data_IF_075035157779
#
_entry.id   IF_075035157779
#
_cell.length_a   1.000
_cell.length_b   1.000
_cell.length_c   1.000
_cell.angle_alpha   90.00
_cell.angle_beta   90.00
_cell.angle_gamma   90.00
#
_symmetry.space_group_name_H-M   'P 1'
#
loop_
_entity.id
_entity.type
_entity.pdbx_description
1 polymer ?
#
# COMPACT_ATOMS: atom_id res chain seq x y z
N UNK A 1 -49.08 12.87 14.04
CA UNK A 1 -48.67 11.54 14.01
C UNK A 1 -49.14 10.90 12.36
N UNK A 2 -47.97 10.15 11.89
CA UNK A 2 -47.74 10.01 10.76
C UNK A 2 -46.70 9.69 9.70
N UNK A 3 -46.20 9.24 9.93
CA UNK A 3 -44.80 9.05 8.91
C UNK A 3 -44.99 9.09 7.97
N UNK A 4 -44.37 8.98 6.72
CA UNK A 4 -43.52 8.52 5.90
C UNK A 4 -42.46 8.96 4.89
N UNK A 5 -41.85 8.01 4.61
CA UNK A 5 -40.63 8.38 3.58
C UNK A 5 -40.84 8.13 2.51
N UNK A 6 -40.59 9.07 1.26
CA UNK A 6 -40.23 8.34 0.27
C UNK A 6 -39.74 9.14 -1.24
N UNK A 7 -39.04 8.44 -1.78
CA UNK A 7 -38.26 8.88 -3.08
C UNK A 7 -37.18 10.06 -3.46
N UNK A 8 -35.91 9.26 -3.10
CA UNK A 8 -34.87 9.75 -4.05
C UNK A 8 -35.80 8.95 -5.68
N UNK A 9 -36.26 10.01 -6.43
CA UNK A 9 -36.45 9.83 -7.68
C UNK A 9 -35.60 10.89 -8.47
N UNK A 10 -34.41 10.19 -9.36
CA UNK A 10 -33.91 10.87 -10.60
C UNK A 10 -32.89 9.38 -11.14
N UNK A 11 -33.19 8.39 -11.08
CA UNK A 11 -32.35 7.91 -12.67
C UNK A 11 -33.10 8.64 -13.92
N UNK A 12 -31.65 9.56 -14.38
CA UNK A 12 -31.68 10.08 -15.73
C UNK A 12 -30.67 10.42 -16.31
N UNK A 13 -29.61 9.89 -16.34
CA UNK A 13 -29.09 10.31 -17.98
C UNK A 13 -27.51 10.22 -18.35
N UNK A 14 -28.07 8.26 -18.87
CA UNK A 14 -26.50 8.02 -19.85
C UNK A 14 -27.34 8.11 -21.15
N UNK A 15 -27.48 8.82 -21.79
CA UNK A 15 -28.01 9.27 -23.35
C UNK A 15 -26.56 8.73 -24.04
N UNK A 16 -26.87 7.25 -24.68
CA UNK A 16 -27.09 7.03 -25.53
C UNK A 16 -26.02 7.27 -26.75
N UNK A 17 -24.55 6.85 -27.18
CA UNK A 17 -23.92 7.46 -28.56
C UNK A 17 -23.93 6.55 -29.27
N UNK A 18 -24.58 6.06 -30.47
CA UNK A 18 -24.71 5.38 -31.21
C UNK A 18 -23.25 4.72 -32.05
N UNK A 19 -22.88 3.80 -32.32
CA UNK A 19 -22.00 3.04 -33.40
C UNK A 19 -21.64 3.81 -34.63
N UNK A 20 -20.13 3.65 -35.05
CA UNK A 20 -19.93 3.75 -36.54
C UNK A 20 -18.50 3.02 -36.40
N UNK A 21 -18.53 1.96 -37.45
CA UNK A 21 -17.80 0.96 -37.55
C UNK A 21 -16.77 1.90 -38.05
N UNK A 22 -15.42 1.43 -38.60
CA UNK A 22 -14.38 1.28 -39.59
C UNK A 22 -12.96 0.74 -38.97
N UNK A 23 -13.03 -0.22 -39.72
CA UNK A 23 -11.76 -1.29 -39.42
C UNK A 23 -10.61 -0.32 -39.75
N UNK A 24 -8.88 -1.35 -39.46
CA UNK A 24 -7.59 -0.81 -39.47
C UNK A 24 -7.08 -1.08 -38.74
N UNK A 25 -5.94 -2.40 -38.91
CA UNK A 25 -4.70 -2.92 -38.16
C UNK A 25 -3.67 -1.83 -38.04
N UNK A 26 -2.84 -1.77 -36.48
CA UNK A 26 -1.56 -1.37 -36.31
C UNK A 26 -1.25 -1.52 -34.70
N UNK A 27 -1.10 -2.99 -34.33
CA UNK A 27 -0.69 -3.04 -33.21
C UNK A 27 0.69 -2.92 -32.82
N UNK A 28 0.76 -1.57 -32.43
CA UNK A 28 2.18 -1.25 -31.72
C UNK A 28 1.79 -1.00 -30.22
N UNK A 29 2.53 -2.27 -29.55
CA UNK A 29 2.49 -2.57 -28.23
C UNK A 29 3.72 -1.51 -27.99
N UNK A 30 3.40 -0.60 -27.09
CA UNK A 30 4.84 0.13 -26.67
C UNK A 30 5.25 -0.30 -25.79
N UNK A 31 6.50 -1.15 -25.60
CA UNK A 31 7.81 -1.28 -24.54
C UNK A 31 7.49 -1.43 -23.08
N UNK A 32 7.20 -2.64 -22.84
CA UNK A 32 7.12 -3.11 -21.69
C UNK A 32 7.77 -2.01 -20.86
N UNK A 33 6.56 -1.78 -19.80
CA UNK A 33 6.86 -0.96 -18.65
C UNK A 33 7.24 -2.09 -17.35
N UNK A 34 7.79 -1.97 -17.02
CA UNK A 34 8.42 -3.20 -15.45
C UNK A 34 6.67 -3.72 -15.11
N UNK A 35 6.09 -4.94 -15.16
CA UNK A 35 5.05 -5.41 -14.89
C UNK A 35 5.04 -4.82 -13.63
N UNK A 36 3.77 -4.30 -12.75
CA UNK A 36 3.96 -3.78 -11.39
C UNK A 36 3.45 -5.58 -11.05
N UNK A 37 4.24 -5.80 -10.17
CA UNK A 37 4.43 -6.66 -9.09
C UNK A 37 2.72 -7.03 -8.89
N UNK A 38 2.66 -8.27 -9.00
CA UNK A 38 0.88 -8.81 -8.21
C UNK A 38 0.90 -8.44 -7.00
N UNK A 39 0.22 -7.87 -5.81
CA UNK A 39 -0.48 -8.03 -4.95
C UNK A 39 -0.65 -9.11 -4.54
N UNK A 40 0.58 -9.56 -3.69
CA UNK A 40 0.36 -10.97 -2.99
C UNK A 40 2.03 -11.93 -3.47
N UNK A 41 1.65 -11.89 -4.60
CA UNK A 41 3.54 -12.59 -5.68
C UNK A 41 4.11 -12.92 -4.06
N UNK A 42 4.98 -13.98 -4.37
CA UNK A 42 6.36 -14.53 -3.43
C UNK A 42 7.05 -13.19 -3.03
N UNK A 43 7.29 -12.16 -4.16
CA UNK A 43 8.47 -10.89 -3.75
C UNK A 43 8.08 -9.93 -2.53
N UNK A 44 6.12 -10.08 -2.60
CA UNK A 44 5.72 -9.60 -1.72
C UNK A 44 5.65 -9.76 -0.74
N UNK A 45 5.50 -10.61 -0.59
CA UNK A 45 5.72 -11.95 0.88
C UNK A 45 6.79 -11.90 1.32
N UNK A 46 7.98 -11.90 0.60
CA UNK A 46 9.39 -11.86 0.79
C UNK A 46 9.84 -10.26 1.95
N UNK A 47 9.44 -9.29 0.79
CA UNK A 47 9.61 -7.62 1.61
C UNK A 47 8.90 -7.32 2.35
N UNK A 48 7.98 -7.87 2.81
CA UNK A 48 7.00 -7.69 3.76
C UNK A 48 7.42 -8.04 5.40
N UNK A 49 8.16 -9.64 4.85
CA UNK A 49 8.34 -10.18 5.92
C UNK A 49 9.67 -9.92 6.52
N UNK A 50 10.40 -9.38 5.45
CA UNK A 50 11.82 -8.81 5.99
C UNK A 50 11.57 -7.45 6.80
N UNK A 51 10.47 -6.86 6.24
CA UNK A 51 10.12 -5.74 7.84
C UNK A 51 9.36 -5.76 8.88
N UNK A 52 8.43 -6.93 9.04
CA UNK A 52 8.16 -7.27 10.14
C UNK A 52 9.31 -8.26 10.69
N UNK A 53 10.14 -8.59 10.38
CA UNK A 53 11.42 -9.38 11.21
C UNK A 53 12.27 -7.87 11.72
N UNK A 54 12.15 -7.18 11.05
CA UNK A 54 12.86 -5.57 11.43
C UNK A 54 12.14 -4.93 12.60
N UNK A 55 10.68 -4.66 12.78
CA UNK A 55 9.61 -4.34 13.64
C UNK A 55 9.96 -5.22 14.92
N UNK A 56 9.86 -6.74 14.42
CA UNK A 56 9.84 -6.75 15.65
C UNK A 56 11.13 -7.02 16.55
N UNK A 57 12.47 -6.88 15.47
CA UNK A 57 13.46 -6.67 16.45
C UNK A 57 13.44 -5.56 17.36
N UNK A 58 12.84 -4.08 16.62
CA UNK A 58 12.61 -2.77 17.16
C UNK A 58 11.64 -3.06 18.68
N UNK A 59 10.54 -3.59 18.39
CA UNK A 59 10.48 -3.97 19.44
C UNK A 59 10.72 -4.76 20.75
N UNK A 60 11.46 -6.10 20.57
CA UNK A 60 12.24 -6.79 21.51
C UNK A 60 13.21 -6.00 22.04
N UNK A 61 13.75 -5.07 20.77
CA UNK A 61 15.17 -4.01 21.99
C UNK A 61 14.62 -3.02 22.60
N UNK A 62 13.41 -2.41 22.12
CA UNK A 62 12.73 -1.35 23.01
C UNK A 62 12.52 -2.09 24.77
N UNK A 63 11.83 -3.08 24.11
CA UNK A 63 11.36 -3.68 25.76
C UNK A 63 13.28 -4.44 26.43
N UNK A 64 14.16 -4.88 25.85
CA UNK A 64 15.16 -4.76 26.47
C UNK A 64 15.69 -3.51 27.08
N UNK A 65 15.84 -2.63 26.27
CA UNK A 65 16.23 -0.66 26.87
C UNK A 65 15.41 -0.59 28.06
N UNK A 66 13.88 -0.47 28.05
CA UNK A 66 13.66 -0.05 28.99
C UNK A 66 13.97 -1.08 30.83
N UNK A 67 15.05 -1.82 30.04
CA UNK A 67 15.68 -2.62 31.80
C UNK A 67 17.32 -2.37 31.51
N UNK A 68 17.66 -1.98 30.52
CA UNK A 68 19.24 -2.08 30.32
C UNK A 68 19.50 -0.14 29.52
N UNK A 69 18.98 0.52 30.35
CA UNK A 69 18.62 2.10 29.53
C UNK A 69 20.15 2.78 29.11
N UNK A 70 21.47 1.97 29.64
CA UNK A 70 22.57 2.84 29.55
C UNK A 70 23.68 1.56 28.73
N UNK A 71 22.99 0.70 28.11
CA UNK A 71 23.57 -0.12 27.27
C UNK A 71 23.68 0.66 25.47
N UNK A 72 24.84 0.91 25.28
CA UNK A 72 24.89 1.75 24.63
C UNK A 72 25.08 0.78 23.13
N UNK A 73 25.70 -0.61 22.91
CA UNK A 73 25.31 -1.19 21.91
C UNK A 73 24.04 -1.88 21.27
N UNK A 74 23.10 -1.82 22.54
CA UNK A 74 21.73 -1.90 22.13
C UNK A 74 20.91 -0.35 21.86
N UNK A 75 21.36 0.57 21.76
CA UNK A 75 20.77 1.66 21.71
C UNK A 75 21.42 2.25 19.86
N UNK A 76 22.77 1.38 20.16
CA UNK A 76 23.14 1.46 18.15
C UNK A 76 22.75 1.08 17.44
N UNK A 77 22.12 -0.77 18.00
CA UNK A 77 21.72 -1.29 17.13
C UNK A 77 20.27 -1.23 16.91
N UNK A 78 19.33 -0.31 17.76
CA UNK A 78 18.22 0.27 17.86
C UNK A 78 18.25 1.06 16.71
N UNK A 79 19.08 1.76 16.87
CA UNK A 79 19.10 2.76 15.78
C UNK A 79 19.53 2.70 14.58
N UNK A 80 20.32 1.24 14.28
CA UNK A 80 20.28 0.70 12.85
C UNK A 80 19.40 0.28 12.59
N UNK A 81 18.41 -0.39 13.02
CA UNK A 81 17.58 -1.01 12.66
C UNK A 81 16.17 -0.47 12.53
N UNK A 82 15.70 1.18 13.06
CA UNK A 82 15.07 2.21 13.00
C UNK A 82 15.28 2.84 11.10
N UNK A 83 16.50 2.97 11.22
CA UNK A 83 17.05 3.73 9.93
C UNK A 83 16.58 2.45 8.55
N UNK A 84 17.32 1.27 8.71
CA UNK A 84 16.71 0.37 7.79
C UNK A 84 15.30 0.26 8.09
N UNK A 85 14.41 -0.04 8.99
CA UNK A 85 13.24 0.06 8.58
C UNK A 85 12.59 1.16 7.52
N UNK A 86 12.76 2.12 8.18
CA UNK A 86 12.41 3.76 7.12
C UNK A 86 13.25 3.29 5.62
N UNK A 87 13.93 2.57 5.50
CA UNK A 87 14.65 2.29 3.69
C UNK A 87 13.64 0.96 3.54
N UNK A 88 13.14 0.24 4.33
CA UNK A 88 12.48 -1.19 3.35
C UNK A 88 11.28 -0.39 3.71
N UNK A 89 10.22 0.10 4.66
CA UNK A 89 9.04 0.76 3.83
C UNK A 89 8.82 1.74 3.31
N UNK A 90 9.76 2.40 2.90
CA UNK A 90 9.78 3.87 1.45
C UNK A 90 9.84 2.38 0.26
N UNK A 91 10.85 1.37 0.08
CA UNK A 91 11.15 0.74 -1.49
C UNK A 91 10.12 -0.08 -1.20
N UNK A 92 9.50 -0.34 -0.40
CA UNK A 92 7.86 -1.37 -0.36
C UNK A 92 6.86 -0.28 -0.61
N UNK A 93 6.82 1.10 -0.24
CA UNK A 93 5.60 2.10 -0.41
C UNK A 93 5.39 1.95 -2.08
N UNK A 94 7.16 2.39 -2.53
CA UNK A 94 7.58 2.76 -3.79
C UNK A 94 7.00 1.56 -5.00
N UNK A 95 7.06 0.66 -4.36
CA UNK A 95 6.50 -0.96 -5.48
C UNK A 95 5.28 -0.91 -5.19
N UNK A 96 4.38 -0.81 -4.24
CA UNK A 96 3.24 -1.75 -3.45
C UNK A 96 1.95 -0.63 -3.48
N UNK A 97 2.97 0.49 -2.60
CA UNK A 97 1.60 1.13 -2.78
C UNK A 97 1.27 1.63 -1.09
N UNK A 98 0.61 2.77 -0.40
CA UNK A 98 1.30 3.22 1.06
C UNK A 98 0.99 2.11 2.07
N UNK A 99 1.85 1.76 3.12
CA UNK A 99 1.94 0.90 4.20
C UNK A 99 1.30 1.36 5.54
N UNK A 100 1.25 2.73 5.56
CA UNK A 100 0.56 3.08 6.93
C UNK A 100 -0.76 4.23 6.83
N UNK A 101 -1.41 3.97 7.41
CA UNK A 101 -2.69 4.86 7.46
C UNK A 101 -2.07 6.49 8.52
N UNK A 102 -3.35 6.97 8.21
CA UNK A 102 -3.21 8.79 9.09
C UNK A 102 -1.98 9.55 8.42
N UNK A 103 -1.29 9.77 7.12
CA UNK A 103 -0.43 11.22 6.87
C UNK A 103 1.02 9.91 6.64
N UNK A 104 1.15 9.07 7.33
CA UNK A 104 2.39 8.48 7.55
C UNK A 104 3.14 7.86 6.45
N UNK A 105 2.38 7.75 5.10
CA UNK A 105 2.75 6.90 4.46
C UNK A 105 2.00 8.29 2.92
N UNK A 106 2.55 8.94 1.94
CA UNK A 106 2.27 9.43 0.63
C UNK A 106 1.25 8.50 -0.27
N UNK A 107 -0.25 9.01 -0.62
CA UNK A 107 -1.15 8.22 -1.31
C UNK A 107 -1.11 8.58 -2.92
N UNK A 108 -0.90 8.26 -3.94
CA UNK A 108 -1.43 8.52 -5.00
C UNK A 108 -2.62 8.96 -5.31
N UNK A 109 -3.13 9.95 -6.64
CA UNK A 109 -4.29 10.07 -6.90
C UNK A 109 -4.22 9.05 -8.55
N UNK A 110 -5.32 7.75 -8.96
CA UNK A 110 -6.46 8.13 -7.49
C UNK A 110 -6.52 7.70 -6.20
N UNK A 111 -7.50 7.41 -4.82
CA UNK A 111 -7.16 7.25 -3.84
C UNK A 111 -6.86 6.20 -3.55
N UNK A 112 -5.49 5.06 -3.12
CA UNK A 112 -5.03 4.23 -3.27
C UNK A 112 -5.64 2.76 -2.75
N UNK A 113 -5.84 3.64 -1.07
CA UNK A 113 -6.00 2.31 -0.32
C UNK A 113 -7.31 1.55 -0.41
N UNK A 114 -8.21 1.98 -1.13
CA UNK A 114 -9.00 0.83 -2.08
C UNK A 114 -8.83 0.37 -2.82
N UNK A 115 -7.88 0.13 -3.56
CA UNK A 115 -7.24 -0.73 -3.86
C UNK A 115 -6.30 -2.06 -3.10
N UNK A 116 -6.96 -3.53 -3.44
CA UNK A 116 -6.02 -4.97 -3.09
C UNK A 116 -4.77 -4.75 -3.38
N UNK A 117 -3.80 -5.20 -2.92
CA UNK A 117 -3.99 -5.94 -1.49
C UNK A 117 -3.65 -5.17 -0.26
N UNK A 118 -4.58 -5.18 1.16
CA UNK A 118 -4.32 -4.40 2.29
C UNK A 118 -2.80 -5.06 2.63
N UNK A 119 -2.32 -4.26 3.38
CA UNK A 119 -1.04 -4.77 3.89
C UNK A 119 -1.37 -6.01 5.02
N UNK A 120 -2.24 -5.35 5.79
CA UNK A 120 -3.04 -6.91 7.05
C UNK A 120 -3.72 -8.01 6.18
N UNK A 121 -3.77 -7.99 4.94
CA UNK A 121 -4.29 -9.04 4.66
C UNK A 121 -3.14 -10.65 4.61
N UNK A 122 -2.13 -10.59 4.99
CA UNK A 122 -1.59 -11.84 4.70
C UNK A 122 -2.15 -12.09 5.92
#
# INVERSE_FOLDING_TARGET
MAERQDRYDRSDRYDRNDGKDRSGSGKKEPASAPERSVPGDERYRAELEQLQIVDFALVELTLYLDTHPTDMQAIQQFNQLAQRRGQLAHAFEMQYGPLLQFGHSYTKFPWQWNEPPWPWQV
#
